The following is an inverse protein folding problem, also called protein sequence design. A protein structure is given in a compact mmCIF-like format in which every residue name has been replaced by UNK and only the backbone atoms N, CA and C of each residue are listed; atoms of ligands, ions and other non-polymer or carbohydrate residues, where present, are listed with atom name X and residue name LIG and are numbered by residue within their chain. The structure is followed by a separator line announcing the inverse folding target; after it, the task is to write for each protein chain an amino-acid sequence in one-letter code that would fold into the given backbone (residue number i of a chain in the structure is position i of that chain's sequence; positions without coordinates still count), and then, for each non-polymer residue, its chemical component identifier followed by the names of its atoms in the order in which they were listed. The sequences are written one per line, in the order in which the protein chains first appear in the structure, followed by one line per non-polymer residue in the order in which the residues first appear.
data_IF_986116303098
#
_entry.id   IF_986116303098
#
_cell.length_a   1.000
_cell.length_b   1.000
_cell.length_c   1.000
_cell.angle_alpha   90.00
_cell.angle_beta   90.00
_cell.angle_gamma   90.00
#
_symmetry.space_group_name_H-M   'P 1'
#
loop_
_entity.id
_entity.type
_entity.pdbx_description
1 polymer ?
#
# COMPACT_ATOMS: atom_id res chain seq x y z
N UNK A 1 -10.29 -70.26 5.32
CA UNK A 1 -10.05 -69.57 3.82
C UNK A 1 -11.68 -69.63 3.62
N UNK A 2 -12.42 -68.05 3.82
CA UNK A 2 -13.84 -67.37 3.21
C UNK A 2 -13.81 -65.84 3.60
N UNK A 3 -13.40 -65.80 2.77
CA UNK A 3 -13.75 -64.37 1.83
C UNK A 3 -14.13 -62.88 2.41
N UNK A 4 -12.96 -62.24 3.29
CA UNK A 4 -13.09 -60.51 3.56
C UNK A 4 -13.38 -59.60 2.06
N UNK A 5 -14.15 -59.94 1.58
CA UNK A 5 -15.02 -59.28 0.45
C UNK A 5 -15.59 -57.98 1.15
N UNK A 6 -14.42 -56.71 0.86
CA UNK A 6 -14.77 -55.37 1.00
C UNK A 6 -15.90 -55.04 0.39
N UNK A 7 -17.03 -54.78 0.64
CA UNK A 7 -18.25 -54.56 -0.24
C UNK A 7 -18.12 -52.89 -0.52
N UNK A 8 -18.28 -52.73 -1.61
CA UNK A 8 -17.48 -51.42 -2.28
C UNK A 8 -18.47 -50.63 -2.33
N UNK A 9 -20.03 -50.89 -1.93
CA UNK A 9 -21.07 -49.72 -1.77
C UNK A 9 -20.91 -49.48 -0.26
N UNK A 10 -20.53 -50.40 0.46
CA UNK A 10 -20.73 -49.90 2.12
C UNK A 10 -19.44 -48.84 2.36
N UNK A 11 -18.40 -49.05 1.71
CA UNK A 11 -17.10 -47.78 1.67
C UNK A 11 -17.70 -46.61 0.41
N UNK A 12 -17.96 -46.77 -0.51
CA UNK A 12 -18.63 -45.56 -1.18
C UNK A 12 -19.97 -44.74 -0.02
N UNK A 13 -20.80 -45.60 0.73
CA UNK A 13 -21.62 -44.97 1.53
C UNK A 13 -20.86 -44.28 2.76
N UNK A 14 -19.64 -44.58 3.30
CA UNK A 14 -18.87 -43.93 4.05
C UNK A 14 -18.17 -43.36 3.28
N UNK A 15 -17.51 -42.94 2.52
CA UNK A 15 -16.80 -41.61 1.48
C UNK A 15 -17.70 -40.68 1.69
N UNK A 16 -19.39 -41.27 1.43
CA UNK A 16 -20.24 -40.21 1.10
C UNK A 16 -20.35 -39.37 2.22
N UNK A 17 -20.40 -39.89 3.01
CA UNK A 17 -21.51 -39.26 4.41
C UNK A 17 -20.46 -38.72 5.20
N UNK A 18 -18.52 -39.19 5.17
CA UNK A 18 -17.87 -38.28 5.71
C UNK A 18 -17.50 -37.26 5.03
N UNK A 19 -17.75 -37.48 3.69
CA UNK A 19 -17.53 -35.94 2.66
C UNK A 19 -18.62 -35.22 2.96
N UNK A 20 -19.28 -35.52 3.31
CA UNK A 20 -20.57 -34.26 3.68
C UNK A 20 -20.24 -33.58 5.11
N UNK A 21 -19.82 -34.57 6.53
CA UNK A 21 -18.87 -33.86 7.53
C UNK A 21 -18.15 -33.30 7.02
N UNK A 22 -16.99 -33.87 6.11
CA UNK A 22 -15.90 -32.97 6.17
C UNK A 22 -16.08 -31.78 5.43
N UNK A 23 -16.86 -31.54 4.05
CA UNK A 23 -17.50 -30.12 3.84
C UNK A 23 -18.19 -29.64 4.95
N UNK A 24 -19.12 -30.17 5.32
CA UNK A 24 -19.69 -28.96 6.17
C UNK A 24 -18.48 -28.73 7.48
N UNK A 25 -17.79 -29.55 8.06
CA UNK A 25 -16.75 -28.75 8.57
C UNK A 25 -15.57 -27.75 7.71
N UNK A 26 -15.59 -28.26 6.98
CA UNK A 26 -14.63 -27.06 5.73
C UNK A 26 -15.65 -25.52 5.56
N UNK A 27 -16.65 -25.91 5.36
CA UNK A 27 -17.27 -24.58 5.14
C UNK A 27 -17.89 -24.14 6.61
N UNK A 28 -18.11 -24.51 7.76
CA UNK A 28 -18.44 -24.12 9.05
C UNK A 28 -17.08 -23.31 9.43
N UNK A 29 -15.62 -23.87 9.11
CA UNK A 29 -14.73 -23.43 8.72
C UNK A 29 -14.11 -21.83 8.17
N UNK A 30 -14.51 -22.40 7.33
CA UNK A 30 -14.56 -21.07 6.27
C UNK A 30 -15.35 -20.26 6.33
N UNK A 31 -16.44 -20.13 7.33
CA UNK A 31 -17.57 -18.91 7.11
C UNK A 31 -17.09 -18.34 8.57
N UNK A 32 -16.26 -19.48 9.46
CA UNK A 32 -15.64 -18.84 10.56
C UNK A 32 -14.74 -18.12 10.31
N UNK A 33 -13.76 -18.25 9.21
CA UNK A 33 -12.78 -17.57 9.24
C UNK A 33 -13.18 -16.24 8.22
N UNK A 34 -13.85 -16.36 7.47
CA UNK A 34 -14.47 -15.25 7.05
C UNK A 34 -15.26 -14.65 7.82
N UNK A 35 -15.82 -14.59 9.15
CA UNK A 35 -16.42 -13.77 10.04
C UNK A 35 -15.27 -13.30 10.74
N UNK A 36 -14.14 -14.06 10.91
CA UNK A 36 -12.89 -13.30 11.53
C UNK A 36 -12.52 -12.03 10.77
N UNK A 37 -12.17 -12.33 9.83
CA UNK A 37 -11.36 -11.51 8.63
C UNK A 37 -12.43 -10.17 8.32
N UNK A 38 -13.54 -9.96 8.76
CA UNK A 38 -14.64 -9.05 9.00
C UNK A 38 -14.51 -8.19 10.11
N UNK A 39 -14.00 -9.19 11.28
CA UNK A 39 -13.29 -8.50 12.51
C UNK A 39 -12.77 -7.26 12.40
N UNK A 40 -12.01 -6.69 11.89
CA UNK A 40 -10.67 -5.84 11.90
C UNK A 40 -10.34 -4.77 12.49
N UNK A 41 -11.32 -4.95 13.78
CA UNK A 41 -10.94 -3.93 14.75
C UNK A 41 -10.81 -4.39 16.09
N UNK A 42 -9.72 -4.54 16.24
CA UNK A 42 -8.74 -4.85 17.85
C UNK A 42 -9.69 -5.27 19.04
N UNK A 43 -10.74 -3.89 18.94
CA UNK A 43 -11.63 -3.50 20.16
C UNK A 43 -12.90 -4.43 20.24
N UNK A 44 -13.36 -4.86 18.74
CA UNK A 44 -14.10 -5.86 18.67
C UNK A 44 -13.81 -7.77 18.92
N UNK A 45 -12.34 -7.84 18.78
CA UNK A 45 -11.81 -8.61 19.61
C UNK A 45 -12.08 -9.05 21.11
N UNK A 46 -12.12 -8.05 21.77
CA UNK A 46 -12.34 -7.94 23.38
C UNK A 46 -13.94 -8.54 24.02
N UNK A 47 -14.76 -7.82 22.59
CA UNK A 47 -16.18 -8.14 23.17
C UNK A 47 -16.09 -9.28 22.80
N UNK A 48 -15.79 -9.92 22.03
CA UNK A 48 -16.36 -11.10 21.65
C UNK A 48 -15.78 -12.11 22.19
N UNK A 49 -14.58 -12.39 22.37
CA UNK A 49 -13.93 -12.44 23.75
C UNK A 49 -14.36 -12.80 24.99
N UNK A 50 -15.17 -11.94 25.51
CA UNK A 50 -15.35 -11.25 26.44
C UNK A 50 -16.99 -12.37 26.63
N UNK A 51 -17.56 -12.31 25.16
CA UNK A 51 -19.03 -13.21 25.39
C UNK A 51 -18.46 -14.80 25.49
N UNK A 52 -17.59 -15.18 25.10
CA UNK A 52 -17.13 -16.32 25.02
C UNK A 52 -16.42 -17.19 26.51
N UNK A 53 -15.91 -15.62 27.27
CA UNK A 53 -15.52 -15.85 28.92
C UNK A 53 -17.23 -16.30 29.76
N UNK A 54 -18.00 -15.43 29.36
CA UNK A 54 -19.46 -15.75 29.56
C UNK A 54 -19.67 -17.18 29.46
N UNK A 55 -19.90 -17.23 28.64
CA UNK A 55 -20.47 -18.61 28.07
C UNK A 55 -19.66 -19.61 28.65
N UNK A 56 -18.39 -19.83 28.87
CA UNK A 56 -17.52 -20.90 29.49
C UNK A 56 -17.64 -20.51 30.66
N UNK A 57 -18.04 -19.48 31.13
CA UNK A 57 -18.17 -19.67 32.89
C UNK A 57 -19.54 -20.03 33.14
N UNK A 58 -20.52 -19.85 32.52
CA UNK A 58 -22.13 -20.57 32.76
C UNK A 58 -21.62 -21.84 32.69
N UNK A 59 -21.59 -22.63 31.71
CA UNK A 59 -20.74 -23.90 31.88
C UNK A 59 -20.35 -24.44 32.70
N UNK A 60 -19.44 -23.88 33.28
CA UNK A 60 -18.84 -24.25 34.72
C UNK A 60 -19.36 -23.96 35.93
N UNK A 61 -20.66 -23.16 36.01
CA UNK A 61 -21.22 -22.70 36.95
C UNK A 61 -22.58 -23.64 36.57
N UNK A 62 -22.82 -24.42 35.81
CA UNK A 62 -23.95 -25.64 35.60
C UNK A 62 -23.42 -27.12 35.91
N UNK A 63 -22.28 -26.87 35.32
CA UNK A 63 -21.19 -28.17 35.78
C UNK A 63 -21.11 -28.70 37.24
N UNK A 64 -20.69 -27.05 38.00
CA UNK A 64 -20.59 -27.27 39.64
C UNK A 64 -21.81 -26.90 40.50
N UNK A 65 -22.98 -27.19 39.47
CA UNK A 65 -24.73 -27.29 40.33
C UNK A 65 -24.75 -25.52 40.91
N UNK A 66 -23.90 -24.58 40.15
CA UNK A 66 -24.49 -23.12 41.03
C UNK A 66 -25.63 -22.68 40.52
N UNK A 67 -26.65 -23.35 41.29
CA UNK A 67 -27.79 -22.35 40.79
C UNK A 67 -28.63 -21.00 40.27
N UNK A 68 -27.83 -20.21 41.58
CA UNK A 68 -28.33 -19.13 41.66
C UNK A 68 -26.97 -17.67 41.04
N UNK A 69 -25.66 -18.62 40.68
CA UNK A 69 -24.81 -17.90 39.85
C UNK A 69 -24.76 -18.21 38.45
N UNK A 70 -25.42 -19.13 38.13
CA UNK A 70 -25.92 -19.84 36.50
C UNK A 70 -26.84 -18.80 35.89
N UNK A 71 -27.96 -18.77 36.85
CA UNK A 71 -29.34 -17.28 36.43
C UNK A 71 -28.47 -16.60 35.94
N UNK A 72 -27.83 -15.41 37.07
CA UNK A 72 -27.01 -14.02 36.88
C UNK A 72 -26.45 -14.31 34.99
N UNK A 73 -25.56 -15.29 35.07
CA UNK A 73 -25.00 -15.62 33.90
C UNK A 73 -25.77 -15.28 32.80
N UNK A 74 -26.97 -16.07 32.91
CA UNK A 74 -27.66 -16.21 31.97
C UNK A 74 -28.52 -14.96 31.35
N UNK A 75 -28.91 -14.30 32.19
CA UNK A 75 -29.21 -12.95 32.12
C UNK A 75 -28.33 -11.95 31.47
N UNK A 76 -26.92 -11.97 31.83
CA UNK A 76 -25.66 -11.17 31.44
C UNK A 76 -25.63 -11.54 30.13
N UNK A 77 -25.45 -12.77 29.98
CA UNK A 77 -25.38 -13.08 28.20
C UNK A 77 -26.54 -12.43 27.64
N UNK A 78 -27.58 -12.80 27.92
CA UNK A 78 -28.31 -12.15 26.75
C UNK A 78 -28.48 -11.17 26.83
N UNK A 79 -28.17 -10.09 27.78
CA UNK A 79 -28.00 -8.72 27.93
C UNK A 79 -26.85 -8.36 26.86
N UNK A 80 -25.53 -8.98 27.21
CA UNK A 80 -24.24 -8.95 26.23
C UNK A 80 -24.92 -9.12 24.71
N UNK A 81 -25.60 -10.13 24.62
CA UNK A 81 -25.62 -10.71 23.16
C UNK A 81 -26.75 -9.28 22.46
N UNK A 82 -27.30 -9.01 23.15
CA UNK A 82 -28.16 -7.34 22.73
C UNK A 82 -27.27 -6.50 22.60
N UNK A 83 -26.42 -6.34 23.31
CA UNK A 83 -25.65 -4.74 23.24
C UNK A 83 -24.94 -5.33 22.11
N UNK A 84 -24.18 -6.21 21.98
CA UNK A 84 -23.37 -6.63 20.58
C UNK A 84 -23.94 -6.64 19.23
N UNK A 85 -25.07 -6.95 19.32
CA UNK A 85 -26.10 -7.32 18.19
C UNK A 85 -26.27 -5.71 17.58
N UNK A 86 -26.37 -5.01 18.44
CA UNK A 86 -26.63 -3.47 18.30
C UNK A 86 -25.72 -2.47 18.30
N UNK A 87 -24.56 -2.82 18.56
CA UNK A 87 -23.09 -2.21 18.47
C UNK A 87 -22.78 -2.93 17.29
N UNK A 88 -22.86 -4.04 16.94
CA UNK A 88 -22.83 -4.40 15.48
C UNK A 88 -23.33 -4.13 14.06
N UNK A 89 -25.14 -3.47 14.32
CA UNK A 89 -25.81 -3.67 13.37
C UNK A 89 -24.99 -2.66 12.19
N UNK A 90 -24.19 -1.85 12.52
CA UNK A 90 -23.96 -0.81 11.05
C UNK A 90 -22.80 -1.96 10.64
N UNK A 91 -22.08 -2.45 11.19
CA UNK A 91 -21.28 -3.90 9.91
C UNK A 91 -21.82 -4.70 9.61
N UNK A 92 -23.13 -5.34 10.45
CA UNK A 92 -23.87 -6.76 9.40
C UNK A 92 -24.40 -5.55 7.97
N UNK A 93 -25.18 -4.56 8.32
CA UNK A 93 -25.73 -3.66 6.95
C UNK A 93 -24.62 -3.53 6.57
N UNK A 94 -23.21 -3.35 6.75
CA UNK A 94 -21.98 -3.06 5.71
C UNK A 94 -21.94 -4.40 5.20
N UNK A 95 -21.61 -5.15 5.94
CA UNK A 95 -21.57 -6.73 4.91
C UNK A 95 -22.82 -7.08 4.07
N UNK A 96 -23.89 -6.89 4.76
CA UNK A 96 -24.67 -7.45 4.02
C UNK A 96 -24.70 -6.75 2.63
N UNK A 97 -24.38 -5.15 2.68
CA UNK A 97 -24.43 -4.55 0.75
C UNK A 97 -23.10 -5.01 0.41
N UNK A 98 -22.30 -5.50 1.00
CA UNK A 98 -21.12 -5.94 -0.10
C UNK A 98 -21.68 -7.13 -0.28
N UNK A 99 -22.23 -8.17 0.14
CA UNK A 99 -22.81 -9.16 -0.29
C UNK A 99 -23.64 -9.33 -1.16
N UNK A 100 -24.81 -8.68 -1.16
CA UNK A 100 -25.94 -7.52 -2.10
C UNK A 100 -25.19 -7.12 -3.52
N UNK A 101 -23.98 -6.63 -3.73
CA UNK A 101 -23.24 -6.45 -4.68
C UNK A 101 -22.52 -6.79 -5.57
N UNK A 102 -22.17 -8.23 -4.90
CA UNK A 102 -21.17 -9.40 -5.51
C UNK A 102 -19.74 -9.04 -5.13
N UNK A 103 -19.35 -7.91 -4.21
CA UNK A 103 -18.34 -7.11 -3.58
C UNK A 103 -17.83 -7.75 -2.45
N UNK A 104 -17.87 -9.47 -2.85
CA UNK A 104 -17.60 -10.52 -0.83
C UNK A 104 -15.88 -9.84 -1.26
N UNK A 105 -15.14 -10.30 -2.47
CA UNK A 105 -13.88 -10.14 -2.98
C UNK A 105 -13.22 -9.17 -1.89
N UNK A 106 -14.11 -7.86 -1.77
CA UNK A 106 -13.42 -6.69 -1.16
C UNK A 106 -13.08 -6.97 0.08
N UNK A 107 -13.88 -7.96 0.71
CA UNK A 107 -13.55 -8.37 2.22
C UNK A 107 -12.58 -9.27 2.18
N UNK A 108 -12.20 -10.59 1.43
CA UNK A 108 -11.18 -10.76 1.50
C UNK A 108 -9.93 -10.31 1.08
N UNK A 109 -10.08 -8.91 0.27
CA UNK A 109 -8.92 -8.29 0.12
C UNK A 109 -8.84 -7.64 1.70
N UNK A 110 -8.96 -8.28 2.96
CA UNK A 110 -7.53 -7.35 3.96
C UNK A 110 -7.60 -5.93 3.53
N UNK A 111 -8.39 -4.95 3.77
CA UNK A 111 -8.01 -3.53 3.88
C UNK A 111 -6.77 -3.28 4.90
N UNK A 112 -5.87 -3.81 4.66
CA UNK A 112 -4.25 -3.47 4.43
C UNK A 112 -4.56 -2.56 3.18
N UNK A 113 -4.48 -1.28 4.13
CA UNK A 113 -3.62 -0.54 2.98
C UNK A 113 -2.13 -1.26 2.42
N UNK A 114 -2.16 -1.76 1.71
CA UNK A 114 -0.88 -2.15 0.85
C UNK A 114 -1.17 -1.03 -0.27
N UNK A 115 -0.74 0.14 -0.44
CA UNK A 115 -1.29 0.57 -1.36
C UNK A 115 -0.03 -0.05 -2.19
N UNK A 116 -0.96 -0.35 -3.23
CA UNK A 116 0.23 -0.16 -4.74
C UNK A 116 1.36 1.34 -4.40
N UNK A 117 2.78 1.33 -4.50
CA UNK A 117 3.31 2.66 -4.65
C UNK A 117 2.74 3.76 -5.21
N UNK A 118 2.37 3.37 -6.02
CA UNK A 118 1.18 4.54 -7.34
C UNK A 118 0.39 5.35 -6.37
N UNK A 119 -0.37 4.80 -5.23
CA UNK A 119 -1.15 5.16 -4.54
C UNK A 119 -0.58 6.18 -3.94
N UNK A 120 0.50 6.28 -3.32
CA UNK A 120 1.22 6.79 -2.25
C UNK A 120 1.82 8.16 -2.94
N UNK A 121 2.27 8.10 -4.21
CA UNK A 121 2.92 9.40 -5.04
C UNK A 121 2.02 9.98 -5.23
N UNK A 122 0.87 9.07 -5.86
CA UNK A 122 -0.19 9.97 -6.10
C UNK A 122 -0.73 11.16 -5.30
N UNK A 123 -1.23 10.75 -4.22
CA UNK A 123 -1.47 11.18 -2.50
C UNK A 123 -0.52 12.47 -2.49
N UNK A 124 1.21 12.15 -2.55
CA UNK A 124 2.18 13.27 -2.11
C UNK A 124 2.00 13.94 -2.88
N UNK A 125 2.09 13.93 -4.72
CA UNK A 125 2.17 14.70 -5.83
C UNK A 125 0.78 15.54 -5.42
N UNK A 126 -0.40 15.42 -5.47
CA UNK A 126 -1.49 16.40 -5.40
C UNK A 126 -0.97 17.31 -4.08
N UNK A 127 -0.73 16.36 -2.79
CA UNK A 127 -0.21 17.07 -1.83
C UNK A 127 0.36 18.37 -1.96
N UNK A 128 1.58 18.18 -2.94
CA UNK A 128 2.69 18.74 -3.14
C UNK A 128 1.98 20.10 -4.04
N UNK A 129 1.32 19.49 -5.14
CA UNK A 129 0.59 20.32 -6.13
C UNK A 129 -0.59 21.66 -4.94
N UNK A 130 -1.36 21.30 -4.28
CA UNK A 130 -2.12 22.14 -3.71
C UNK A 130 -0.93 23.29 -3.05
N UNK A 131 0.14 22.59 -1.85
CA UNK A 131 0.61 23.42 -0.81
C UNK A 131 1.40 24.69 -1.92
N UNK A 132 1.60 24.19 -3.42
CA UNK A 132 2.15 25.10 -4.27
C UNK A 132 1.75 25.89 -4.76
N UNK A 133 -0.23 25.83 -5.29
CA UNK A 133 -0.29 26.73 -5.67
C UNK A 133 -1.02 27.69 -4.40
N UNK A 134 -0.91 27.14 -3.18
CA UNK A 134 -1.18 27.93 -1.93
C UNK A 134 0.37 28.81 -1.14
N UNK A 135 1.02 28.49 -1.89
CA UNK A 135 2.40 28.63 -1.53
C UNK A 135 2.86 28.49 -0.48
N UNK A 136 2.75 27.34 0.26
CA UNK A 136 3.09 27.01 1.50
C UNK A 136 3.87 26.13 2.12
N UNK A 137 4.82 26.82 2.49
CA UNK A 137 6.18 25.70 2.24
C UNK A 137 5.91 24.69 2.85
N UNK A 138 6.97 23.56 2.05
CA UNK A 138 7.03 22.40 2.82
C UNK A 138 8.11 22.00 2.78
N UNK A 139 8.78 20.88 3.47
CA UNK A 139 9.82 20.12 3.55
C UNK A 139 8.95 18.78 3.91
N UNK A 140 9.91 17.76 2.85
CA UNK A 140 9.20 16.37 3.55
C UNK A 140 10.43 15.10 3.08
N UNK A 141 11.23 14.69 3.80
CA UNK A 141 12.12 13.85 3.88
C UNK A 141 11.61 12.01 3.27
N UNK A 142 12.10 11.57 2.25
CA UNK A 142 11.59 10.26 1.60
C UNK A 142 12.52 9.54 1.51
N UNK A 143 12.32 8.09 2.57
CA UNK A 143 13.17 6.90 2.55
C UNK A 143 13.20 5.99 1.46
N UNK A 144 14.00 6.34 0.65
CA UNK A 144 14.36 5.35 -0.38
C UNK A 144 14.44 3.97 -0.44
N UNK A 145 15.56 3.31 0.02
CA UNK A 145 16.28 2.43 0.90
C UNK A 145 17.07 2.08 1.96
N UNK A 146 16.67 0.52 2.40
CA UNK A 146 17.25 0.45 3.66
C UNK A 146 17.04 1.01 4.82
N UNK A 147 17.36 0.92 6.22
CA UNK A 147 16.59 2.02 7.18
C UNK A 147 17.54 3.79 7.30
N UNK A 148 17.02 4.37 7.31
CA UNK A 148 17.55 6.04 7.01
C UNK A 148 17.84 5.98 9.02
N UNK A 149 19.22 6.12 9.36
CA UNK A 149 19.47 6.53 10.52
C UNK A 149 18.88 7.66 10.92
N UNK A 150 18.05 7.16 11.99
CA UNK A 150 17.14 8.80 12.17
C UNK A 150 18.10 10.09 13.31
N UNK A 151 19.27 9.23 13.56
CA UNK A 151 20.48 10.13 14.38
C UNK A 151 20.59 11.04 13.90
N UNK A 152 20.74 11.55 12.25
CA UNK A 152 21.36 12.30 11.91
C UNK A 152 20.52 13.45 12.01
N UNK A 153 19.06 13.54 12.58
CA UNK A 153 18.20 14.55 12.60
C UNK A 153 18.53 15.40 13.65
N UNK A 154 18.84 16.55 13.93
CA UNK A 154 18.82 17.44 14.70
C UNK A 154 18.26 17.69 16.05
N UNK A 155 16.57 17.45 15.21
CA UNK A 155 15.67 16.98 16.17
C UNK A 155 14.74 16.33 15.67
N UNK A 156 14.35 14.92 16.28
CA UNK A 156 13.35 13.66 15.95
C UNK A 156 12.03 14.49 15.32
N UNK A 157 11.55 15.48 16.12
CA UNK A 157 10.29 15.86 15.65
C UNK A 157 9.26 15.31 16.69
N UNK A 158 7.97 15.37 16.49
CA UNK A 158 6.79 14.35 17.06
C UNK A 158 6.28 12.97 16.24
N UNK A 159 6.52 11.92 16.79
CA UNK A 159 5.95 11.12 16.17
C UNK A 159 4.51 10.43 15.99
N UNK A 160 4.13 10.66 14.69
CA UNK A 160 2.90 10.34 14.16
C UNK A 160 2.08 9.41 13.65
N UNK A 161 3.44 7.99 12.95
CA UNK A 161 3.01 7.08 12.46
C UNK A 161 1.88 6.78 11.87
N UNK A 162 1.75 8.05 11.41
CA UNK A 162 0.15 7.68 10.57
C UNK A 162 0.24 7.60 9.09
N UNK A 163 -0.66 7.26 8.20
CA UNK A 163 -0.60 6.52 6.55
C UNK A 163 -0.77 8.64 5.79
N UNK A 164 -0.19 8.30 5.13
CA UNK A 164 0.25 8.96 3.88
C UNK A 164 -1.47 9.60 3.44
N UNK A 165 -1.63 10.47 3.47
CA UNK A 165 -2.79 11.06 2.94
C UNK A 165 -2.86 12.34 2.26
N UNK A 166 -3.28 13.26 1.36
CA UNK A 166 -3.34 14.37 0.94
C UNK A 166 -3.41 15.34 2.43
N UNK A 167 -4.69 15.14 3.14
CA UNK A 167 -5.16 15.71 4.17
C UNK A 167 -4.28 15.96 5.02
N UNK A 168 -3.41 14.84 5.56
CA UNK A 168 -2.81 14.58 6.84
C UNK A 168 -1.45 15.66 6.30
N UNK A 169 -0.66 15.58 4.75
CA UNK A 169 0.21 16.67 4.48
C UNK A 169 -0.11 17.84 4.63
N UNK A 170 -1.37 18.13 3.80
CA UNK A 170 -1.38 19.58 3.59
C UNK A 170 -2.32 20.27 5.62
N UNK A 171 -2.25 19.32 6.33
CA UNK A 171 -2.98 20.08 7.41
C UNK A 171 -1.09 20.07 8.47
N UNK A 172 -0.78 19.40 8.58
CA UNK A 172 0.68 19.42 9.21
C UNK A 172 1.80 20.33 8.58
N UNK A 173 1.77 20.99 7.08
CA UNK A 173 2.28 21.78 6.49
C UNK A 173 1.39 23.42 6.75
N UNK A 174 0.12 23.46 7.15
CA UNK A 174 -0.49 24.41 7.64
C UNK A 174 0.17 25.33 8.72
N UNK A 175 0.21 26.63 8.08
CA UNK A 175 1.34 28.06 9.16
C UNK A 175 0.41 28.27 10.47
N UNK A 176 -0.63 27.47 11.00
CA UNK A 176 -1.19 27.61 12.09
C UNK A 176 -0.94 26.02 13.43
N UNK A 177 -0.45 25.38 12.29
CA UNK A 177 0.14 24.23 13.16
C UNK A 177 0.95 24.31 14.33
N UNK A 178 1.46 23.82 15.25
CA UNK A 178 2.64 23.29 16.14
C UNK A 178 3.90 22.34 15.11
N UNK A 179 3.07 21.66 14.04
CA UNK A 179 3.97 20.44 12.89
C UNK A 179 4.75 20.97 11.66
N UNK A 180 4.04 22.27 11.43
CA UNK A 180 4.58 22.90 10.48
C UNK A 180 5.88 23.34 10.39
N UNK A 181 6.42 23.18 11.38
CA UNK A 181 8.30 23.89 11.65
C UNK A 181 8.72 22.94 11.40
N UNK A 182 9.25 22.41 10.50
CA UNK A 182 10.25 21.44 10.29
C UNK A 182 9.84 20.63 9.13
N UNK A 183 10.81 19.47 8.98
CA UNK A 183 10.26 18.27 7.91
C UNK A 183 9.26 17.12 8.44
N UNK A 184 8.88 16.45 7.76
CA UNK A 184 7.91 15.80 7.42
C UNK A 184 8.81 14.64 6.68
N UNK A 185 8.97 13.43 8.09
CA UNK A 185 9.61 12.30 7.85
C UNK A 185 8.59 10.77 7.34
N UNK A 186 8.60 10.67 5.95
CA UNK A 186 8.13 9.75 5.38
C UNK A 186 8.92 8.25 4.95
N UNK A 187 8.12 7.05 5.50
CA UNK A 187 8.68 5.72 4.94
C UNK A 187 7.69 5.11 4.76
N UNK A 188 7.84 4.79 3.58
CA UNK A 188 6.96 3.65 2.79
C UNK A 188 5.75 4.75 2.57
N UNK A 189 4.43 3.74 3.15
CA UNK A 189 3.40 4.05 3.74
C UNK A 189 2.82 5.23 4.52
N UNK A 190 3.96 5.25 5.04
CA UNK A 190 3.47 5.99 6.48
C UNK A 190 4.08 7.52 6.73
N UNK A 191 3.73 8.24 7.77
CA UNK A 191 4.39 9.45 7.79
C UNK A 191 4.84 9.40 9.23
N UNK A 192 6.30 9.53 9.49
CA UNK A 192 6.91 8.59 10.87
C UNK A 192 7.07 9.38 11.99
N UNK A 193 7.30 10.75 11.44
CA UNK A 193 7.23 12.16 12.07
C UNK A 193 7.07 13.08 11.30
N UNK A 194 7.03 14.25 12.03
CA UNK A 194 6.72 15.38 11.61
C UNK A 194 7.16 16.53 12.56
N UNK A 195 7.57 17.92 12.21
CA UNK A 195 8.35 19.03 12.88
C UNK A 195 9.80 18.27 13.23
N UNK A 196 10.54 18.02 12.23
CA UNK A 196 11.76 16.82 12.22
C UNK A 196 12.90 18.22 12.22
N UNK A 197 13.57 18.74 12.47
CA UNK A 197 14.94 19.20 12.52
C UNK A 197 15.97 18.91 11.70
N UNK A 198 16.43 19.31 10.74
CA UNK A 198 17.38 18.57 9.81
C UNK A 198 18.09 19.67 9.83
N UNK A 199 19.90 18.64 9.21
CA UNK A 199 20.69 19.99 9.26
C UNK A 199 20.90 20.46 8.18
N UNK A 200 21.26 21.95 8.16
CA UNK A 200 21.75 22.53 7.23
C UNK A 200 23.04 22.41 6.40
N UNK A 201 22.73 22.33 5.17
CA UNK A 201 24.21 22.23 4.22
C UNK A 201 24.98 23.53 4.32
N UNK A 202 26.55 23.72 4.27
CA UNK A 202 27.37 24.63 4.27
C UNK A 202 28.14 25.30 2.61
N UNK A 203 27.43 24.24 1.91
CA UNK A 203 27.50 24.38 0.44
C UNK A 203 26.80 26.02 -0.06
N UNK A 204 27.25 26.86 -0.39
CA UNK A 204 26.58 28.33 -0.71
C UNK A 204 26.07 28.14 -2.38
N UNK A 205 25.33 27.62 -2.44
CA UNK A 205 24.33 27.20 -4.06
C UNK A 205 23.13 28.05 -3.88
N UNK A 206 24.03 29.66 -4.73
CA UNK A 206 22.80 30.58 -4.29
C UNK A 206 22.58 31.38 -3.20
N UNK A 207 22.98 32.67 -3.33
CA UNK A 207 22.23 33.38 -2.09
C UNK A 207 20.65 33.52 -1.75
N UNK A 208 20.22 32.71 -2.85
CA UNK A 208 18.61 32.82 -2.50
C UNK A 208 17.86 31.60 -2.15
N UNK A 209 18.68 30.58 -1.71
CA UNK A 209 17.90 29.56 -0.95
C UNK A 209 17.55 30.22 0.42
N UNK A 210 16.42 29.42 0.76
CA UNK A 210 15.66 29.71 2.44
C UNK A 210 15.85 28.38 2.96
N UNK A 211 15.71 28.34 3.86
CA UNK A 211 16.37 27.59 5.17
C UNK A 211 15.83 26.08 4.95
N UNK A 212 14.65 25.79 4.15
CA UNK A 212 13.84 24.65 3.94
C UNK A 212 15.01 23.99 2.78
N UNK A 213 15.07 24.53 1.73
CA UNK A 213 16.34 24.45 0.89
C UNK A 213 17.63 23.96 0.82
N UNK A 214 17.97 24.89 2.48
CA UNK A 214 19.91 24.06 2.89
C UNK A 214 18.94 22.86 3.37
N UNK A 215 18.26 22.85 4.00
CA UNK A 215 17.63 21.59 5.31
C UNK A 215 17.70 20.18 4.28
N UNK A 216 17.03 20.67 3.28
CA UNK A 216 17.08 19.43 2.55
C UNK A 216 18.27 19.21 1.69
N UNK A 217 19.21 19.80 1.30
CA UNK A 217 20.31 19.70 0.85
C UNK A 217 20.78 19.16 2.34
N UNK A 218 21.50 19.64 3.31
CA UNK A 218 22.02 18.83 4.26
C UNK A 218 21.88 17.52 4.56
N UNK A 219 20.53 17.10 4.57
CA UNK A 219 19.85 15.68 4.78
C UNK A 219 20.76 14.99 3.99
N UNK A 220 20.49 15.38 2.27
CA UNK A 220 20.57 14.49 1.50
C UNK A 220 22.33 14.38 0.87
N UNK A 221 22.91 15.30 1.49
CA UNK A 221 24.57 15.28 1.47
C UNK A 221 25.10 14.22 2.24
N UNK A 222 24.39 13.95 3.63
CA UNK A 222 24.86 13.04 4.53
C UNK A 222 24.27 11.47 4.34
N UNK A 223 22.84 11.59 3.63
CA UNK A 223 22.33 10.09 4.14
C UNK A 223 22.05 10.11 2.34
N UNK A 224 22.75 8.90 1.38
CA UNK A 224 22.30 8.74 0.02
C UNK A 224 21.16 8.09 -0.65
N UNK A 225 20.31 7.39 0.86
CA UNK A 225 19.15 6.59 1.22
C UNK A 225 17.74 7.57 1.35
N UNK A 226 18.45 8.94 0.83
CA UNK A 226 16.38 9.51 0.85
C UNK A 226 16.78 10.47 -0.02
N UNK A 227 15.61 10.96 -0.22
CA UNK A 227 15.46 12.20 -1.04
C UNK A 227 14.46 13.16 -0.40
N UNK A 228 14.37 14.40 -0.62
CA UNK A 228 13.67 15.62 -0.34
C UNK A 228 12.62 16.25 -0.93
N UNK A 229 11.93 16.39 -0.90
CA UNK A 229 10.82 17.37 -1.86
C UNK A 229 10.48 19.03 -0.69
N UNK A 230 10.51 19.69 -1.34
CA UNK A 230 10.68 21.10 -1.21
C UNK A 230 9.58 21.76 -1.71
N UNK A 231 8.73 22.58 -1.29
CA UNK A 231 7.94 23.44 -1.61
C UNK A 231 8.05 24.93 -1.09
N UNK A 232 8.97 25.88 -1.70
CA UNK A 232 8.79 27.35 -1.52
C UNK A 232 7.83 27.65 -0.97
N UNK A 233 7.70 28.79 0.02
CA UNK A 233 6.78 29.35 0.52
C UNK A 233 6.59 31.17 0.00
N UNK A 234 7.83 31.59 -1.04
CA UNK A 234 7.76 32.57 -1.31
C UNK A 234 7.22 32.59 -2.44
N UNK A 235 7.62 31.39 -3.60
CA UNK A 235 7.70 31.16 -4.98
C UNK A 235 6.91 30.17 -4.94
N UNK A 236 6.05 29.19 -4.45
CA UNK A 236 5.45 28.06 -4.85
C UNK A 236 6.29 27.45 -5.58
N UNK A 237 7.29 27.37 -5.82
CA UNK A 237 8.05 26.34 -6.84
C UNK A 237 8.49 25.38 -5.77
N UNK A 238 8.08 23.89 -6.80
CA UNK A 238 8.61 22.69 -6.32
C UNK A 238 9.91 22.13 -6.55
N UNK A 239 10.61 21.61 -5.59
CA UNK A 239 12.55 21.63 -5.91
C UNK A 239 12.25 20.38 -5.20
N UNK A 240 13.25 19.18 -6.08
CA UNK A 240 13.33 17.73 -5.46
C UNK A 240 15.07 18.05 -4.51
N UNK A 241 15.20 17.45 -3.69
CA UNK A 241 16.86 17.40 -2.96
C UNK A 241 17.30 15.89 -3.15
N UNK A 242 18.40 15.31 -3.77
CA UNK A 242 19.30 14.42 -4.14
C UNK A 242 20.31 14.25 -3.96
N UNK A 243 21.29 13.53 -3.11
CA UNK A 243 22.59 13.81 -3.16
C UNK A 243 23.36 14.96 -2.88
N UNK A 244 22.87 15.97 -2.27
CA UNK A 244 23.37 17.08 -2.05
C UNK A 244 22.92 18.54 -3.24
N UNK A 245 22.44 17.70 -3.87
CA UNK A 245 21.57 18.61 -5.13
C UNK A 245 20.23 19.04 -5.02
N UNK A 246 19.99 19.95 -5.97
CA UNK A 246 18.72 20.39 -5.95
C UNK A 246 18.11 20.83 -7.30
N UNK A 247 16.93 19.94 -7.95
CA UNK A 247 16.27 19.68 -9.29
C UNK A 247 15.44 20.87 -9.06
N UNK A 248 15.54 22.08 -9.72
CA UNK A 248 14.42 23.50 -9.45
C UNK A 248 14.36 23.74 -10.68
N UNK A 249 13.40 24.89 -10.97
CA UNK A 249 11.92 24.52 -10.53
C UNK A 249 11.28 23.26 -11.49
N UNK A 250 10.40 22.42 -10.55
CA UNK A 250 9.75 21.07 -10.98
C UNK A 250 8.55 21.55 -11.50
N UNK A 251 7.76 20.86 -12.19
CA UNK A 251 6.16 20.12 -12.51
C UNK A 251 5.98 19.41 -11.67
N UNK A 252 4.62 19.42 -11.02
CA UNK A 252 4.14 18.00 -10.15
C UNK A 252 4.04 17.06 -11.24
N UNK A 253 3.98 17.39 -12.51
CA UNK A 253 3.95 15.96 -13.28
C UNK A 253 5.67 16.00 -13.88
N UNK A 254 6.37 16.13 -13.58
CA UNK A 254 8.05 15.92 -13.26
C UNK A 254 8.34 15.55 -12.28
N UNK A 255 7.76 16.15 -11.32
CA UNK A 255 8.00 15.07 -9.53
C UNK A 255 7.12 14.10 -9.71
N UNK A 256 6.37 13.39 -9.98
CA UNK A 256 5.93 11.87 -10.11
C UNK A 256 6.84 11.38 -10.92
N UNK A 257 7.13 11.33 -11.70
CA UNK A 257 8.11 10.88 -13.32
C UNK A 257 9.29 10.61 -12.11
N UNK A 258 9.53 11.70 -11.78
CA UNK A 258 10.84 11.38 -11.04
C UNK A 258 10.61 10.52 -9.51
N UNK A 259 9.74 10.46 -8.87
CA UNK A 259 9.35 9.67 -7.73
C UNK A 259 9.23 8.28 -8.40
N UNK A 260 8.36 8.26 -9.21
CA UNK A 260 7.65 6.67 -9.98
C UNK A 260 9.39 5.84 -10.12
N UNK A 261 10.49 6.60 -10.78
CA UNK A 261 11.90 6.30 -11.51
C UNK A 261 12.78 5.55 -9.75
N UNK A 262 12.42 6.50 -9.02
CA UNK A 262 13.61 6.13 -7.84
C UNK A 262 12.51 4.81 -6.94
N UNK A 263 11.40 5.07 -6.86
CA UNK A 263 10.64 3.89 -6.28
C UNK A 263 10.34 2.65 -7.14
N UNK A 264 9.72 2.54 -8.19
CA UNK A 264 9.57 1.31 -8.66
C UNK A 264 10.77 0.14 -8.09
N UNK A 265 10.53 -1.32 -7.89
CA UNK A 265 10.88 -1.83 -7.61
C UNK A 265 11.95 -2.41 -8.49
N UNK A 266 13.68 -1.83 -8.46
CA UNK A 266 14.72 -2.58 -9.26
C UNK A 266 14.29 -3.87 -8.73
N UNK A 267 13.72 -4.72 -9.12
CA UNK A 267 13.78 -6.20 -9.74
C UNK A 267 14.30 -6.59 -10.85
N UNK A 268 15.76 -7.21 -10.90
CA UNK A 268 16.39 -7.51 -11.91
C UNK A 268 17.36 -6.50 -12.49
N UNK A 269 18.78 -6.43 -12.04
CA UNK A 269 20.00 -6.02 -12.88
C UNK A 269 19.86 -6.72 -14.07
N UNK A 270 19.58 -6.34 -14.98
CA UNK A 270 19.82 -7.25 -16.72
C UNK A 270 20.64 -6.08 -16.84
N UNK A 271 21.88 -6.68 -17.25
CA UNK A 271 23.25 -5.89 -18.21
C UNK A 271 22.30 -5.62 -19.60
N UNK A 272 22.88 -4.53 -19.79
CA UNK A 272 22.99 -3.43 -21.37
C UNK A 272 22.34 -4.22 -22.70
N UNK A 273 21.19 -3.53 -22.82
CA UNK A 273 20.86 -3.53 -24.09
C UNK A 273 20.26 -2.00 -24.87
N UNK A 274 21.16 -1.47 -25.86
CA UNK A 274 20.89 0.20 -26.49
C UNK A 274 19.25 0.29 -26.89
N UNK A 275 18.70 1.32 -26.70
CA UNK A 275 18.00 1.25 -27.48
C UNK A 275 17.52 1.32 -29.07
N UNK A 276 16.83 -0.12 -29.24
CA UNK A 276 16.82 0.16 -30.82
C UNK A 276 15.36 0.29 -31.05
N UNK A 277 14.48 0.58 -30.30
CA UNK A 277 12.74 1.19 -30.15
C UNK A 277 12.43 2.25 -31.23
N UNK A 278 13.74 2.95 -31.64
CA UNK A 278 13.43 4.66 -32.24
C UNK A 278 13.47 4.62 -33.60
N UNK A 279 15.00 3.63 -33.95
CA UNK A 279 15.14 3.17 -35.41
C UNK A 279 14.04 2.68 -36.43
N UNK A 280 12.56 1.85 -35.94
CA UNK A 280 11.67 0.96 -36.49
C UNK A 280 11.02 2.16 -37.33
N UNK A 281 11.19 3.46 -37.25
CA UNK A 281 9.92 4.45 -38.06
C UNK A 281 10.94 4.97 -39.32
N UNK A 282 12.04 4.62 -39.37
CA UNK A 282 12.56 5.53 -40.64
C UNK A 282 13.05 4.30 -41.63
N UNK A 283 12.95 2.69 -41.30
CA UNK A 283 13.64 2.19 -42.42
C UNK A 283 12.23 1.76 -43.18
N UNK A 284 10.90 1.87 -42.69
CA UNK A 284 9.67 1.49 -43.34
C UNK A 284 9.44 2.36 -44.34
N UNK A 285 10.24 3.28 -44.82
CA UNK A 285 9.64 4.19 -46.00
C UNK A 285 11.12 4.03 -47.17
N UNK A 286 12.23 3.19 -46.93
CA UNK A 286 13.06 2.86 -47.87
C UNK A 286 13.35 1.69 -48.52
N UNK A 287 12.50 0.73 -47.70
CA UNK A 287 12.45 -0.87 -48.16
C UNK A 287 11.16 -1.28 -49.22
N UNK A 288 10.40 -0.04 -49.34
CA UNK A 288 9.67 -0.38 -50.14
C UNK A 288 9.51 -0.18 -51.62
N UNK A 289 10.57 1.00 -51.45
CA UNK A 289 10.96 1.13 -53.53
C UNK A 289 12.28 0.19 -53.39
N UNK A 290 12.71 -0.41 -53.05
CA UNK A 290 13.37 -1.81 -53.13
C UNK A 290 12.52 -3.08 -53.80
N UNK A 291 11.86 -2.90 -53.19
CA UNK A 291 10.44 -4.39 -53.40
C UNK A 291 9.84 -4.49 -54.52
N UNK A 292 9.54 -3.08 -55.23
CA UNK A 292 8.96 -2.80 -57.11
C UNK A 292 10.11 -2.62 -57.93
N UNK A 293 11.75 -2.87 -57.60
CA UNK A 293 12.86 -3.16 -58.73
C UNK A 293 12.99 -4.27 -58.66
N UNK A 294 12.61 -5.59 -58.09
CA UNK A 294 12.88 -6.86 -57.92
C UNK A 294 12.08 -7.61 -58.87
N UNK A 295 10.51 -6.96 -58.80
CA UNK A 295 9.10 -7.87 -59.65
C UNK A 295 9.54 -7.87 -61.61
N UNK A 296 10.52 -7.42 -61.78
CA UNK A 296 10.71 -7.37 -63.28
C UNK A 296 11.89 -8.00 -63.41
N UNK A 297 12.07 -9.80 -63.53
CA UNK A 297 12.89 -10.46 -64.53
C UNK A 297 12.89 -10.75 -65.32
N UNK A 298 13.16 -11.38 -66.69
CA UNK A 298 12.85 -11.73 -67.88
C UNK A 298 13.13 -13.23 -67.66
N UNK A 299 12.12 -14.03 -68.43
CA UNK A 299 12.41 -15.20 -68.47
C UNK A 299 13.37 -15.68 -69.52
N UNK A 300 14.29 -16.65 -69.05
CA UNK A 300 15.12 -17.85 -70.37
C UNK A 300 15.85 -17.49 -71.54
N UNK A 301 16.78 -18.27 -70.91
CA UNK A 301 18.11 -19.25 -71.73
C UNK A 301 18.40 -19.24 -73.11
N UNK A 302 19.30 -19.09 -73.86
CA UNK A 302 19.53 -19.54 -75.24
C UNK A 302 20.27 -21.24 -74.83
N UNK A 303 19.59 -22.21 -76.03
CA UNK A 303 20.28 -23.27 -76.07
C UNK A 303 21.81 -23.23 -76.66
N UNK A 304 22.38 -23.89 -76.13
CA UNK A 304 23.50 -23.78 -76.49
C UNK A 304 23.91 -25.37 -77.39
N UNK A 305 25.05 -25.76 -78.31
CA UNK A 305 24.91 -26.63 -79.55
C UNK A 305 25.95 -27.61 -79.22
N UNK A 306 25.17 -29.13 -79.04
CA UNK A 306 25.89 -30.19 -80.15
C UNK A 306 25.44 -31.53 -79.30
#
# INVERSE_FOLDING_TARGET
MSGFFLDPRRLLSWILSHGLSFLDFGLVLLLTYMLLLIIGERRTFWMVRGLIYLMLASVISDALGLRLLGLVLEKLILGAAVAIAVIFQSEFRRFLELLGKGQVWELFQKSSPTPKTDNVIDELVDAVKDLSQNRTGALMVLETSGNLDTKVFVNPGVTLNGQVSKELIQTIFQTKTLLHDGAVFIRGDRVVAAGVILPLSERSTSRQLGTRHRAAMGITERLDNCICIVVSEETGSISLASGGNLDRPLTSSKLKELLEAKFSPSGEGEVVAPSWGRLGRTIGLKGRLILEKFSRSPSATPKDRK
#
